data_IF_638254682974
#
_entry.id   IF_638254682974
#
_cell.length_a   1.000
_cell.length_b   1.000
_cell.length_c   1.000
_cell.angle_alpha   90.00
_cell.angle_beta   90.00
_cell.angle_gamma   90.00
#
_symmetry.space_group_name_H-M   'P 1'
#
loop_
_entity.id
_entity.type
_entity.pdbx_description
1 polymer ?
#
# COMPACT_ATOMS: atom_id res chain seq x y z
N UNK A 1 -49.28 10.40 12.41
CA UNK A 1 -48.77 11.66 12.67
C UNK A 1 -47.49 12.60 11.67
N UNK A 2 -47.39 12.87 11.01
CA UNK A 2 -46.35 13.16 10.02
C UNK A 2 -46.32 14.17 10.00
N UNK A 3 -44.77 14.37 10.56
CA UNK A 3 -44.44 16.05 10.84
C UNK A 3 -43.49 16.46 9.73
N UNK A 4 -44.16 17.46 8.64
CA UNK A 4 -43.06 17.39 7.17
C UNK A 4 -42.13 18.65 7.66
N UNK A 5 -40.69 18.72 7.82
CA UNK A 5 -39.31 19.51 7.74
C UNK A 5 -39.09 20.23 6.56
N UNK A 6 -39.54 21.39 6.48
CA UNK A 6 -39.41 22.01 4.96
C UNK A 6 -38.42 23.05 5.39
N UNK A 7 -37.29 23.39 4.82
CA UNK A 7 -36.23 24.13 4.97
C UNK A 7 -36.06 25.32 4.00
N UNK A 8 -35.91 26.50 4.42
CA UNK A 8 -36.34 27.47 3.23
C UNK A 8 -34.69 28.60 3.20
N UNK A 9 -34.27 29.11 2.04
CA UNK A 9 -33.41 29.73 2.00
C UNK A 9 -33.12 30.82 3.16
N UNK A 10 -33.82 30.94 3.94
CA UNK A 10 -33.42 32.24 5.31
C UNK A 10 -33.15 31.73 6.75
N UNK A 11 -32.99 30.20 6.60
CA UNK A 11 -32.85 29.75 7.79
C UNK A 11 -34.27 29.72 8.98
N UNK A 12 -35.21 30.17 8.24
CA UNK A 12 -36.29 29.77 8.99
C UNK A 12 -36.94 28.26 8.92
N UNK A 13 -36.97 27.47 10.27
CA UNK A 13 -37.93 26.29 10.41
C UNK A 13 -39.34 26.39 10.10
N UNK A 14 -40.18 25.97 9.30
CA UNK A 14 -41.56 25.78 9.64
C UNK A 14 -42.36 24.52 9.69
N UNK A 15 -42.78 24.51 10.42
CA UNK A 15 -43.45 23.06 11.05
C UNK A 15 -45.26 23.30 10.79
N UNK A 16 -45.43 22.12 10.05
CA UNK A 16 -46.58 22.00 9.25
C UNK A 16 -46.78 20.26 9.77
N UNK A 17 -48.27 20.64 10.69
CA UNK A 17 -48.55 19.05 11.14
C UNK A 17 -49.72 19.29 10.18
N UNK A 18 -50.20 18.39 9.27
CA UNK A 18 -51.14 17.80 8.61
C UNK A 18 -51.91 16.33 8.75
N UNK A 19 -51.65 15.77 9.64
CA UNK A 19 -52.43 14.39 9.95
C UNK A 19 -53.72 14.95 10.49
N UNK A 20 -53.92 16.44 11.67
CA UNK A 20 -55.31 16.14 12.41
C UNK A 20 -56.59 17.09 11.73
N UNK A 21 -55.95 17.46 10.98
CA UNK A 21 -56.87 18.86 10.29
C UNK A 21 -58.28 18.28 9.16
N UNK A 22 -58.21 16.50 9.04
CA UNK A 22 -59.00 16.18 8.04
C UNK A 22 -60.09 16.03 7.86
N UNK A 23 -60.51 15.19 9.23
CA UNK A 23 -61.57 14.84 9.60
C UNK A 23 -62.91 15.14 10.56
N UNK A 24 -63.02 16.62 10.60
CA UNK A 24 -63.89 17.04 11.47
C UNK A 24 -63.83 19.13 11.66
N UNK A 25 -64.40 19.05 10.04
CA UNK A 25 -65.17 20.61 10.25
C UNK A 25 -66.50 20.77 10.90
N UNK A 26 -66.84 19.76 11.50
CA UNK A 26 -67.85 20.16 12.36
C UNK A 26 -67.53 19.91 14.00
N UNK A 27 -66.61 19.70 14.71
CA UNK A 27 -66.10 20.05 16.12
C UNK A 27 -64.79 20.74 16.68
N UNK A 28 -64.89 22.08 16.65
CA UNK A 28 -63.92 22.87 16.85
C UNK A 28 -63.91 22.87 18.33
N UNK A 29 -64.79 22.24 19.52
CA UNK A 29 -64.75 22.37 20.76
C UNK A 29 -63.69 21.33 21.13
N UNK A 30 -64.31 19.98 20.80
CA UNK A 30 -62.88 19.00 20.37
C UNK A 30 -61.50 18.49 19.89
N UNK A 31 -61.19 19.84 19.12
CA UNK A 31 -59.58 19.58 18.91
C UNK A 31 -59.27 21.10 19.71
N UNK A 32 -59.85 21.92 20.63
CA UNK A 32 -58.93 22.40 21.54
C UNK A 32 -58.90 21.51 22.88
N UNK A 33 -60.11 21.01 22.93
CA UNK A 33 -59.70 19.98 24.25
C UNK A 33 -58.50 18.58 23.94
N UNK A 34 -58.22 18.16 22.61
CA UNK A 34 -57.11 17.66 22.70
C UNK A 34 -55.95 18.05 22.33
N UNK A 35 -55.57 19.18 21.82
CA UNK A 35 -54.38 19.81 22.14
C UNK A 35 -53.83 20.49 23.28
N UNK A 36 -55.10 20.75 24.11
CA UNK A 36 -54.52 20.96 25.93
C UNK A 36 -54.59 19.77 26.67
N UNK A 37 -55.26 18.39 26.42
CA UNK A 37 -54.83 16.88 26.78
C UNK A 37 -53.35 16.59 26.54
N UNK A 38 -52.51 17.17 25.35
CA UNK A 38 -51.48 16.85 24.58
C UNK A 38 -50.58 17.86 24.92
N UNK A 39 -50.81 18.71 25.59
CA UNK A 39 -49.70 19.58 26.40
C UNK A 39 -49.62 19.22 27.89
N UNK A 40 -50.55 18.58 28.78
CA UNK A 40 -50.47 17.71 29.67
C UNK A 40 -49.29 16.63 29.95
N UNK A 41 -49.70 15.78 28.75
CA UNK A 41 -48.96 14.52 28.60
C UNK A 41 -47.63 14.92 28.34
N UNK A 42 -47.23 15.84 27.40
CA UNK A 42 -45.89 16.06 27.06
C UNK A 42 -45.15 16.76 27.66
N UNK A 43 -45.48 17.52 29.39
CA UNK A 43 -45.37 18.49 30.36
C UNK A 43 -44.97 17.01 31.41
N UNK A 44 -45.63 15.96 31.48
CA UNK A 44 -45.17 14.91 32.10
C UNK A 44 -43.87 14.31 31.57
N UNK A 45 -43.43 13.75 30.36
CA UNK A 45 -42.48 13.87 29.49
C UNK A 45 -41.49 13.81 29.69
N UNK A 46 -41.27 15.80 30.10
CA UNK A 46 -40.07 16.40 29.96
C UNK A 46 -39.74 16.16 31.40
N UNK A 47 -40.89 16.11 32.30
CA UNK A 47 -39.81 15.54 33.62
C UNK A 47 -39.66 14.67 34.02
N UNK A 48 -39.59 13.72 33.28
CA UNK A 48 -38.78 12.60 33.25
C UNK A 48 -37.53 12.60 32.08
N UNK A 49 -36.96 13.26 31.47
CA UNK A 49 -36.06 13.33 30.46
C UNK A 49 -34.65 15.30 31.03
N UNK A 50 -35.27 15.18 32.00
CA UNK A 50 -34.38 16.35 32.74
C UNK A 50 -32.88 15.67 33.58
N UNK A 51 -32.37 15.15 31.92
CA UNK A 51 -30.51 15.23 32.60
C UNK A 51 -29.69 15.53 30.93
N UNK A 52 -30.16 16.14 29.98
CA UNK A 52 -29.43 17.19 28.91
C UNK A 52 -29.53 18.77 28.49
N UNK A 53 -28.47 19.41 28.98
CA UNK A 53 -28.75 20.31 28.56
C UNK A 53 -28.70 21.07 27.89
N UNK A 54 -30.17 22.03 26.76
CA UNK A 54 -30.24 22.75 26.21
C UNK A 54 -30.05 23.93 26.10
N UNK A 55 -29.18 24.70 25.80
CA UNK A 55 -28.95 26.01 25.80
C UNK A 55 -29.49 26.63 24.11
N UNK A 56 -30.62 27.28 23.97
CA UNK A 56 -31.48 28.00 23.48
C UNK A 56 -32.86 28.95 23.99
N UNK A 57 -32.73 29.70 24.75
CA UNK A 57 -34.26 30.12 24.95
C UNK A 57 -35.20 30.73 23.87
N UNK A 58 -34.82 30.91 22.32
CA UNK A 58 -35.56 31.36 21.49
C UNK A 58 -36.85 30.39 20.75
N UNK A 59 -36.33 29.10 21.34
CA UNK A 59 -37.56 28.10 20.89
C UNK A 59 -38.94 28.10 21.39
N UNK A 60 -38.60 28.71 22.64
CA UNK A 60 -39.82 28.90 23.51
C UNK A 60 -41.10 30.05 23.24
N UNK A 61 -40.70 30.95 22.60
CA UNK A 61 -41.45 32.18 22.10
C UNK A 61 -42.48 32.31 20.56
N UNK A 62 -41.21 31.53 19.73
CA UNK A 62 -42.05 31.14 18.65
C UNK A 62 -43.13 30.42 18.84
N UNK A 63 -43.69 29.37 19.67
CA UNK A 63 -44.42 28.53 19.81
C UNK A 63 -45.68 28.74 20.57
N UNK A 64 -45.25 29.74 21.10
CA UNK A 64 -46.49 30.51 21.34
C UNK A 64 -47.03 32.05 20.57
N UNK A 65 -46.20 32.26 19.98
CA UNK A 65 -46.83 33.28 19.24
C UNK A 65 -47.45 33.13 18.09
N UNK A 66 -46.97 31.61 17.19
CA UNK A 66 -47.85 30.62 16.04
C UNK A 66 -48.89 30.29 16.90
N UNK A 67 -49.35 29.99 17.90
CA UNK A 67 -50.59 29.46 18.66
C UNK A 67 -51.68 30.74 18.62
N UNK A 68 -50.80 31.86 19.15
CA UNK A 68 -51.99 33.26 19.42
C UNK A 68 -52.15 33.50 18.04
N UNK A 69 -51.58 33.33 16.86
CA UNK A 69 -52.18 33.99 15.74
C UNK A 69 -53.04 33.10 14.92
N UNK A 70 -52.94 31.69 15.58
CA UNK A 70 -54.20 30.95 14.82
C UNK A 70 -55.46 30.84 15.67
N UNK A 71 -55.29 31.24 16.59
CA UNK A 71 -56.69 31.51 17.49
C UNK A 71 -57.30 32.72 17.26
N UNK A 72 -56.73 33.56 16.78
CA UNK A 72 -57.43 34.85 16.39
C UNK A 72 -58.31 35.35 15.11
N UNK A 73 -57.96 33.84 14.31
CA UNK A 73 -58.40 34.56 12.84
C UNK A 73 -59.48 33.60 12.55
N UNK A 74 -60.09 32.72 13.52
CA UNK A 74 -61.15 31.72 13.32
C UNK A 74 -62.63 32.49 13.84
N UNK A 75 -63.14 33.89 12.83
CA UNK A 75 -64.33 33.82 12.43
C UNK A 75 -64.75 33.75 11.33
N UNK A 76 -65.63 33.03 11.11
CA UNK A 76 -66.75 33.12 10.04
C UNK A 76 -66.37 33.03 8.15
N UNK A 77 -66.00 31.57 8.14
CA UNK A 77 -66.09 31.22 6.43
C UNK A 77 -67.28 29.99 6.24
N UNK A 78 -67.73 30.49 5.00
CA UNK A 78 -68.75 29.05 4.47
C UNK A 78 -67.96 28.05 3.89
N UNK A 79 -68.67 27.09 4.13
CA UNK A 79 -68.78 25.76 3.62
C UNK A 79 -67.81 25.46 2.51
N UNK A 80 -68.20 26.47 1.11
CA UNK A 80 -67.87 26.52 0.08
C UNK A 80 -66.59 26.89 -0.33
N UNK A 81 -66.00 27.97 0.94
CA UNK A 81 -64.61 28.67 0.45
C UNK A 81 -63.69 27.69 1.01
N UNK A 82 -64.07 26.64 1.94
CA UNK A 82 -63.12 25.72 2.29
C UNK A 82 -62.35 24.21 1.20
N UNK A 83 -63.45 24.27 0.03
CA UNK A 83 -62.53 23.20 -0.51
C UNK A 83 -61.95 23.61 -1.88
N UNK A 84 -61.69 24.84 -2.27
CA UNK A 84 -61.07 25.64 -3.22
C UNK A 84 -59.18 25.51 -2.55
N UNK A 85 -58.94 25.78 -1.35
CA UNK A 85 -58.04 26.25 -1.07
C UNK A 85 -57.21 24.73 -0.29
N UNK A 86 -57.91 23.49 -0.11
CA UNK A 86 -57.75 22.14 -0.03
C UNK A 86 -57.17 21.33 -1.42
N UNK A 87 -57.67 21.64 -2.05
CA UNK A 87 -57.40 21.29 -3.70
C UNK A 87 -56.03 21.84 -3.83
N UNK A 88 -55.91 22.79 -3.72
CA UNK A 88 -54.35 23.68 -3.79
C UNK A 88 -53.37 22.87 -3.04
N UNK A 89 -53.74 23.24 -1.77
CA UNK A 89 -52.75 22.58 -0.73
C UNK A 89 -52.26 21.03 -1.81
N UNK A 90 -53.39 20.14 -1.16
CA UNK A 90 -53.11 18.78 -1.78
C UNK A 90 -52.29 18.64 -3.30
N UNK A 91 -52.52 19.72 -4.89
CA UNK A 91 -51.88 19.62 -5.38
C UNK A 91 -50.51 20.09 -5.07
N UNK A 92 -50.03 21.20 -4.27
CA UNK A 92 -48.48 21.72 -3.97
C UNK A 92 -47.89 20.86 -3.09
N UNK A 93 -48.71 19.76 -2.78
CA UNK A 93 -47.78 18.71 -1.90
C UNK A 93 -47.20 17.61 -2.87
N UNK A 94 -48.38 17.57 -3.95
CA UNK A 94 -48.29 16.13 -4.72
C UNK A 94 -46.67 16.71 -5.46
N UNK A 95 -46.86 18.24 -5.90
CA UNK A 95 -45.87 18.46 -6.76
C UNK A 95 -44.07 18.45 -5.89
N UNK A 96 -44.75 18.85 -4.80
CA UNK A 96 -43.38 19.05 -3.97
C UNK A 96 -43.11 17.75 -3.56
N UNK A 97 -43.48 16.92 -3.63
CA UNK A 97 -43.12 15.41 -3.75
C UNK A 97 -42.60 14.71 -4.78
N UNK A 98 -43.56 15.13 -6.06
CA UNK A 98 -42.41 15.16 -7.13
C UNK A 98 -41.10 15.44 -6.94
N UNK A 99 -40.49 16.44 -6.82
CA UNK A 99 -39.36 17.64 -7.04
C UNK A 99 -38.68 17.35 -5.90
N UNK A 100 -38.93 16.54 -4.44
CA UNK A 100 -37.99 15.75 -3.93
C UNK A 100 -37.78 14.61 -4.30
N UNK A 101 -38.63 13.98 -5.03
CA UNK A 101 -38.02 11.96 -5.71
C UNK A 101 -37.17 12.43 -6.43
N UNK A 102 -37.86 13.36 -7.51
CA UNK A 102 -36.54 13.66 -8.65
C UNK A 102 -35.23 14.17 -8.72
N UNK A 103 -35.24 15.30 -7.15
CA UNK A 103 -34.07 15.48 -6.40
C UNK A 103 -33.31 14.08 -6.08
N UNK A 104 -33.86 13.35 -5.20
CA UNK A 104 -33.62 12.46 -5.16
C UNK A 104 -32.92 11.56 -5.70
N UNK A 105 -33.65 11.07 -6.39
CA UNK A 105 -32.89 10.27 -7.67
C UNK A 105 -32.08 10.91 -8.64
N UNK A 106 -31.55 12.44 -9.04
CA UNK A 106 -30.55 12.91 -9.55
C UNK A 106 -29.21 12.55 -8.57
N UNK A 107 -29.43 13.04 -7.60
CA UNK A 107 -28.37 12.49 -6.25
C UNK A 107 -28.10 11.26 -6.30
N UNK A 108 -28.96 10.22 -6.45
CA UNK A 108 -28.43 8.82 -6.35
C UNK A 108 -27.51 8.16 -7.65
N UNK A 109 -28.15 8.63 -9.07
CA UNK A 109 -27.41 8.62 -10.50
C UNK A 109 -26.05 9.26 -10.06
N UNK A 110 -25.84 10.31 -9.80
CA UNK A 110 -24.41 11.53 -9.53
C UNK A 110 -23.46 10.75 -8.71
N UNK A 111 -23.90 10.03 -7.63
CA UNK A 111 -23.11 8.84 -6.38
C UNK A 111 -22.93 7.70 -7.15
N UNK A 112 -23.81 7.28 -7.84
CA UNK A 112 -23.62 5.88 -8.81
C UNK A 112 -22.41 6.35 -9.62
N UNK A 113 -22.37 7.48 -10.36
CA UNK A 113 -21.73 8.04 -11.81
C UNK A 113 -20.23 8.07 -10.60
N UNK A 114 -19.96 8.77 -9.40
CA UNK A 114 -18.55 8.60 -8.90
C UNK A 114 -18.37 7.58 -8.21
N UNK A 115 -18.90 6.63 -7.95
CA UNK A 115 -18.48 5.75 -7.17
C UNK A 115 -18.05 4.34 -8.20
N UNK A 116 -18.69 4.47 -9.90
CA UNK A 116 -18.10 3.83 -11.00
C UNK A 116 -17.01 4.31 -11.54
N UNK A 117 -16.69 5.52 -11.64
CA UNK A 117 -15.52 6.86 -12.05
C UNK A 117 -14.24 6.16 -11.05
N UNK A 118 -14.64 6.60 -9.72
CA UNK A 118 -13.66 6.23 -8.82
C UNK A 118 -13.18 4.31 -8.90
N UNK A 119 -13.99 3.66 -8.91
CA UNK A 119 -14.01 2.25 -8.75
C UNK A 119 -13.14 2.14 -10.37
N UNK A 120 -13.58 2.40 -11.51
CA UNK A 120 -12.81 2.51 -13.01
C UNK A 120 -11.10 3.43 -12.60
N UNK A 121 -10.95 4.26 -11.58
CA UNK A 121 -10.15 4.78 -11.46
C UNK A 121 -8.99 4.03 -10.39
N UNK A 122 -9.23 3.33 -9.32
CA UNK A 122 -8.96 2.02 -9.20
C UNK A 122 -8.08 0.74 -9.77
N UNK A 123 -9.20 0.65 -10.21
CA UNK A 123 -8.62 -0.55 -11.51
C UNK A 123 -7.27 -0.36 -12.38
N UNK A 124 -7.68 0.75 -12.91
CA UNK A 124 -6.35 1.20 -13.42
C UNK A 124 -5.20 1.50 -12.94
N UNK A 125 -5.09 1.53 -11.33
CA UNK A 125 -3.74 1.29 -10.78
C UNK A 125 -3.36 0.26 -10.27
N UNK A 126 -3.88 -1.16 -10.86
CA UNK A 126 -3.36 -2.23 -10.08
C UNK A 126 -2.30 -2.73 -11.25
N UNK A 127 -1.30 -3.25 -10.77
CA UNK A 127 -0.31 -3.84 -11.44
C UNK A 127 -0.88 -5.38 -12.29
N UNK A 128 -0.16 -5.27 -13.29
CA UNK A 128 -0.60 -6.89 -14.28
C UNK A 128 0.50 -7.15 -14.75
N UNK A 129 0.37 -8.57 -14.51
CA UNK A 129 1.40 -9.52 -15.36
C UNK A 129 1.25 -9.62 -17.34
N UNK A 130 0.06 -8.64 -17.76
CA UNK A 130 0.18 -8.26 -19.03
C UNK A 130 -0.10 -7.03 -19.28
N UNK A 131 0.74 -5.92 -18.41
CA UNK A 131 0.68 -4.47 -18.36
C UNK A 131 1.00 -4.04 -19.67
N UNK A 132 2.36 -4.86 -20.67
CA UNK A 132 2.92 -3.76 -21.14
C UNK A 132 2.50 -5.64 -22.80
N UNK A 133 1.78 -6.11 -22.81
CA UNK A 133 1.17 -7.01 -24.22
C UNK A 133 0.75 -6.30 -25.28
N UNK A 134 0.08 -5.20 -25.21
CA UNK A 134 -0.12 -4.54 -26.38
C UNK A 134 0.71 -3.21 -26.30
N UNK A 135 1.30 -2.68 -25.34
CA UNK A 135 2.34 -1.46 -25.60
C UNK A 135 3.46 -1.29 -25.58
N UNK A 136 3.67 -2.64 -25.21
CA UNK A 136 4.87 -3.60 -25.42
C UNK A 136 5.50 -4.90 -25.56
N UNK A 137 5.05 -5.71 -26.71
CA UNK A 137 5.03 -7.11 -26.28
C UNK A 137 6.47 -7.48 -26.59
N UNK A 138 7.04 -7.08 -26.85
CA UNK A 138 8.53 -7.59 -26.07
C UNK A 138 9.38 -7.16 -25.74
N UNK A 139 8.89 -5.87 -24.87
CA UNK A 139 9.72 -5.75 -23.61
C UNK A 139 10.07 -6.77 -22.46
N UNK A 140 9.24 -8.10 -22.14
CA UNK A 140 9.99 -8.79 -21.49
C UNK A 140 11.22 -9.62 -22.06
N UNK A 141 11.16 -10.23 -23.50
CA UNK A 141 12.23 -10.77 -24.34
C UNK A 141 13.31 -10.23 -24.25
N UNK A 142 13.33 -9.07 -24.62
CA UNK A 142 14.54 -8.23 -24.24
C UNK A 142 14.95 -7.86 -23.36
N UNK A 143 14.33 -7.86 -22.29
CA UNK A 143 14.83 -7.57 -21.16
C UNK A 143 15.58 -8.71 -20.37
N UNK A 144 14.86 -9.94 -20.89
CA UNK A 144 15.65 -11.21 -20.20
C UNK A 144 16.84 -11.67 -21.56
N UNK A 145 16.66 -11.45 -22.29
CA UNK A 145 18.32 -11.55 -23.45
C UNK A 145 19.23 -10.85 -23.21
N UNK A 146 19.00 -9.85 -22.52
CA UNK A 146 20.15 -8.58 -22.00
C UNK A 146 20.53 -9.36 -20.61
N UNK A 147 19.70 -9.51 -19.51
CA UNK A 147 20.39 -9.99 -18.32
C UNK A 147 20.49 -11.78 -18.72
N UNK A 148 20.29 -12.36 -19.52
CA UNK A 148 21.20 -13.45 -19.68
C UNK A 148 22.37 -13.25 -20.29
N UNK A 149 22.79 -11.90 -21.63
CA UNK A 149 23.79 -11.94 -22.04
C UNK A 149 24.99 -11.24 -20.38
N UNK A 150 24.41 -10.53 -20.02
CA UNK A 150 24.91 -10.04 -18.54
C UNK A 150 25.66 -10.75 -17.31
N UNK A 151 24.61 -12.12 -17.06
CA UNK A 151 24.92 -13.17 -16.21
C UNK A 151 26.00 -14.39 -16.98
N UNK A 152 25.81 -14.41 -18.30
CA UNK A 152 26.59 -15.17 -18.91
C UNK A 152 28.65 -14.70 -19.22
N UNK A 153 28.44 -13.48 -18.88
CA UNK A 153 29.56 -12.93 -19.27
C UNK A 153 30.03 -12.72 -17.48
N UNK A 154 29.48 -12.88 -16.31
CA UNK A 154 29.98 -12.69 -15.38
C UNK A 154 28.52 -13.29 -14.54
N UNK A 155 29.24 -14.36 -13.79
CA UNK A 155 27.86 -15.39 -13.21
C UNK A 155 27.11 -14.08 -11.74
N UNK A 156 28.57 -13.65 -11.50
CA UNK A 156 28.02 -12.66 -10.15
C UNK A 156 27.19 -11.16 -10.48
N UNK A 157 26.65 -11.16 -11.60
CA UNK A 157 26.06 -9.58 -12.38
C UNK A 157 24.04 -10.33 -11.73
N UNK A 158 24.09 -11.42 -11.63
CA UNK A 158 22.62 -12.11 -11.16
C UNK A 158 22.71 -11.85 -9.90
N UNK A 159 23.02 -11.86 -8.70
CA UNK A 159 23.12 -11.43 -7.52
C UNK A 159 23.24 -10.36 -7.57
N UNK A 160 24.10 -9.40 -8.20
CA UNK A 160 23.71 -7.39 -8.30
C UNK A 160 23.12 -7.27 -8.59
N UNK A 161 21.83 -7.65 -9.96
CA UNK A 161 20.45 -7.33 -10.29
C UNK A 161 19.43 -7.48 -9.27
N UNK A 162 20.09 -8.80 -8.81
CA UNK A 162 18.71 -9.26 -7.67
C UNK A 162 18.75 -7.90 -6.27
N UNK A 163 20.36 -8.16 -6.16
CA UNK A 163 20.15 -7.03 -4.95
C UNK A 163 19.46 -5.64 -5.01
N UNK A 164 20.13 -4.99 -6.29
CA UNK A 164 19.81 -3.98 -6.98
C UNK A 164 18.18 -4.09 -6.69
N UNK A 165 17.59 -4.80 -7.20
CA UNK A 165 15.78 -4.76 -7.10
C UNK A 165 15.18 -4.71 -5.12
N UNK A 166 16.30 -5.49 -4.22
CA UNK A 166 15.82 -5.58 -3.35
C UNK A 166 16.18 -4.28 -2.67
N UNK A 167 17.10 -3.46 -3.00
CA UNK A 167 17.90 -1.69 -2.12
C UNK A 167 16.31 -0.91 -3.02
N UNK A 168 16.23 -1.37 -3.78
CA UNK A 168 15.24 -0.80 -4.83
C UNK A 168 13.71 -0.37 -3.57
N UNK A 169 13.61 -1.58 -3.54
CA UNK A 169 11.77 -2.11 -3.09
C UNK A 169 11.75 -1.66 -1.32
N UNK A 170 13.27 -1.55 -0.57
CA UNK A 170 12.81 -1.58 0.91
C UNK A 170 13.27 0.07 0.85
N UNK A 171 13.91 0.96 0.07
CA UNK A 171 13.75 2.33 0.35
C UNK A 171 12.53 2.80 -0.49
N UNK A 172 11.70 3.72 0.09
CA UNK A 172 10.57 4.28 -0.39
C UNK A 172 9.51 3.05 -0.79
N UNK A 173 9.73 2.13 -1.50
CA UNK A 173 8.92 0.89 -2.52
C UNK A 173 9.83 0.75 -3.94
N UNK A 174 9.14 0.15 -4.68
CA UNK A 174 9.47 -0.21 -5.96
C UNK A 174 9.47 0.52 -7.42
N UNK A 175 10.01 1.70 -7.06
CA UNK A 175 10.08 2.81 -7.81
C UNK A 175 11.31 3.40 -8.39
N UNK A 176 12.35 2.50 -8.95
CA UNK A 176 13.43 2.78 -9.19
C UNK A 176 14.48 4.14 -8.82
N UNK A 177 14.16 4.29 -7.93
CA UNK A 177 14.70 5.55 -6.75
C UNK A 177 16.08 5.23 -6.67
N UNK A 178 16.87 4.41 -6.05
CA UNK A 178 17.79 3.49 -6.14
C UNK A 178 18.88 3.90 -7.40
N UNK A 179 18.06 3.81 -8.68
CA UNK A 179 18.84 4.24 -10.20
C UNK A 179 19.48 5.82 -10.30
N UNK A 180 18.56 6.66 -9.05
CA UNK A 180 18.69 8.00 -9.57
C UNK A 180 20.24 8.37 -9.26
N UNK A 181 21.12 9.21 -10.03
CA UNK A 181 22.67 9.83 -9.58
C UNK A 181 22.60 11.05 -8.70
N UNK A 182 20.78 11.74 -8.91
CA UNK A 182 20.94 12.64 -7.83
C UNK A 182 19.89 12.45 -6.41
N UNK A 183 19.85 11.09 -6.04
CA UNK A 183 18.79 10.77 -5.17
C UNK A 183 19.45 10.71 -3.70
N UNK A 184 20.70 10.93 -3.72
CA UNK A 184 21.52 10.16 -2.47
C UNK A 184 21.53 8.95 -2.23
N UNK A 185 20.74 8.03 -2.84
CA UNK A 185 20.65 6.51 -2.04
C UNK A 185 22.20 5.81 -2.69
N UNK A 186 22.91 5.97 -3.83
CA UNK A 186 23.60 5.03 -4.43
C UNK A 186 24.60 5.75 -3.38
N UNK A 187 24.87 6.77 -2.66
CA UNK A 187 25.93 7.23 -1.45
C UNK A 187 25.77 6.98 -0.24
N UNK A 188 24.36 6.38 0.08
CA UNK A 188 23.76 5.96 1.26
C UNK A 188 25.22 4.83 1.59
N UNK A 189 25.41 4.14 3.01
CA UNK A 189 26.47 3.59 3.70
C UNK A 189 26.07 2.33 3.13
N UNK A 190 25.21 1.58 3.22
CA UNK A 190 24.93 0.07 2.59
C UNK A 190 24.70 0.00 0.88
N UNK A 191 24.63 1.02 0.62
CA UNK A 191 25.12 1.24 -1.08
C UNK A 191 26.68 1.52 -1.65
N UNK A 192 26.73 2.60 -1.17
CA UNK A 192 27.79 2.93 -1.47
C UNK A 192 29.63 1.87 -1.43
N UNK A 193 29.99 2.47 -2.79
CA UNK A 193 31.01 1.32 -3.49
C UNK A 193 30.60 -0.22 -3.19
N UNK A 194 29.38 -0.69 -3.20
CA UNK A 194 29.07 -1.69 -3.01
C UNK A 194 27.94 -2.02 -4.09
N UNK A 195 26.56 -1.34 -4.00
CA UNK A 195 25.89 -1.82 -5.37
C UNK A 195 26.69 -1.67 -6.71
N UNK A 196 25.88 -2.41 -7.77
CA UNK A 196 26.49 -2.86 -9.01
C UNK A 196 25.23 -3.34 -10.25
N UNK A 197 25.78 -3.16 -11.54
CA UNK A 197 24.33 -3.42 -12.02
C UNK A 197 24.10 -2.30 -13.08
N UNK A 198 24.18 -0.97 -12.62
CA UNK A 198 23.46 -0.05 -12.96
C UNK A 198 23.64 0.07 -14.37
N UNK A 199 25.05 0.09 -14.85
CA UNK A 199 25.64 0.38 -16.65
C UNK A 199 24.27 -1.21 -17.24
N UNK A 200 24.44 -2.31 -16.56
CA UNK A 200 23.31 -3.13 -17.38
C UNK A 200 21.50 -2.68 -17.15
N UNK A 201 21.53 -2.66 -16.35
CA UNK A 201 20.16 -1.78 -16.15
C UNK A 201 20.02 -0.50 -17.36
N UNK A 202 21.08 0.52 -17.23
CA UNK A 202 20.84 1.37 -18.58
C UNK A 202 20.92 0.81 -19.87
N UNK A 203 21.46 0.21 -20.54
CA UNK A 203 21.37 -0.71 -21.14
C UNK A 203 20.43 -1.55 -21.90
N UNK A 204 19.45 -2.12 -20.80
CA UNK A 204 18.52 -3.01 -20.96
C UNK A 204 17.18 -1.90 -21.36
N UNK A 205 17.46 -0.73 -20.50
CA UNK A 205 16.61 0.53 -20.48
C UNK A 205 16.68 1.26 -22.15
N UNK A 206 18.04 1.72 -22.98
CA UNK A 206 18.01 1.88 -23.92
C UNK A 206 17.60 0.63 -25.35
N UNK A 207 17.82 -0.59 -25.28
CA UNK A 207 17.22 -1.37 -26.08
C UNK A 207 15.84 -1.45 -25.85
N UNK A 208 15.20 -1.47 -24.87
CA UNK A 208 13.72 -1.04 -24.51
C UNK A 208 12.74 0.06 -25.03
N UNK A 209 13.76 0.97 -25.12
CA UNK A 209 13.41 2.56 -25.18
C UNK A 209 13.42 2.84 -26.89
N UNK A 210 14.40 1.91 -27.49
CA UNK A 210 14.42 1.52 -28.58
C UNK A 210 13.50 1.27 -29.54
N UNK A 211 12.48 0.36 -28.72
CA UNK A 211 11.68 -0.53 -29.66
C UNK A 211 9.88 -0.02 -29.12
N UNK A 212 9.90 0.62 -27.44
CA UNK A 212 8.91 0.85 -27.28
C UNK A 212 8.89 2.57 -26.37
N UNK A 213 8.97 3.48 -26.61
CA UNK A 213 9.89 4.27 -26.29
C UNK A 213 8.75 5.41 -25.27
N UNK A 214 9.49 5.34 -24.19
CA UNK A 214 8.98 5.82 -23.00
C UNK A 214 7.29 5.27 -22.31
N UNK A 215 7.89 3.49 -22.58
CA UNK A 215 6.40 3.01 -22.41
C UNK A 215 6.82 1.91 -20.98
N UNK A 216 8.03 1.36 -21.06
CA UNK A 216 8.66 -0.24 -20.03
C UNK A 216 9.45 1.48 -18.67
N UNK A 217 8.97 1.37 -17.51
CA UNK A 217 9.63 2.27 -16.46
C UNK A 217 10.66 1.42 -16.02
N UNK A 218 11.49 2.22 -15.45
CA UNK A 218 12.84 1.38 -14.84
C UNK A 218 12.62 0.39 -13.95
N UNK A 219 11.66 1.22 -12.91
CA UNK A 219 11.11 -0.12 -11.52
C UNK A 219 10.16 -1.46 -12.20
N UNK A 220 9.83 -1.34 -13.51
CA UNK A 220 9.26 -2.85 -14.19
C UNK A 220 10.84 -3.65 -14.55
N UNK A 221 11.55 -2.66 -15.02
CA UNK A 221 12.97 -3.28 -16.07
C UNK A 221 13.99 -4.13 -14.66
N UNK A 222 13.92 -3.14 -13.36
CA UNK A 222 14.16 -3.82 -12.22
C UNK A 222 13.96 -5.43 -11.56
N UNK A 223 11.87 -5.28 -11.43
CA UNK A 223 11.78 -6.38 -11.19
C UNK A 223 11.40 -7.46 -12.17
N UNK A 224 11.43 -7.56 -13.45
CA UNK A 224 11.88 -8.44 -14.36
C UNK A 224 13.58 -8.92 -14.30
N UNK A 225 14.21 -7.77 -14.30
CA UNK A 225 15.32 -8.44 -14.23
C UNK A 225 16.40 -8.59 -12.96
N UNK A 226 15.40 -9.21 -11.78
CA UNK A 226 15.84 -9.67 -10.42
C UNK A 226 15.51 -11.37 -10.97
N UNK A 227 14.16 -11.10 -11.57
CA UNK A 227 13.58 -12.59 -11.66
C UNK A 227 14.11 -13.47 -12.79
N UNK A 228 14.54 -12.61 -13.83
CA UNK A 228 15.80 -13.24 -14.98
C UNK A 228 17.11 -13.68 -14.39
N UNK A 229 17.42 -13.12 -13.64
CA UNK A 229 19.08 -13.43 -13.18
C UNK A 229 18.98 -14.38 -12.32
N UNK A 230 18.01 -14.75 -11.34
CA UNK A 230 17.50 -15.89 -10.78
C UNK A 230 17.12 -17.06 -11.89
N UNK A 231 16.28 -17.04 -12.73
CA UNK A 231 16.07 -18.13 -13.45
C UNK A 231 17.33 -18.51 -14.44
N UNK A 232 18.56 -17.60 -14.76
CA UNK A 232 19.67 -17.38 -15.59
C UNK A 232 20.68 -18.10 -14.51
N UNK A 233 20.54 -18.46 -12.94
CA UNK A 233 21.53 -18.91 -12.33
C UNK A 233 20.99 -20.42 -11.91
N UNK A 234 19.74 -20.85 -12.31
CA UNK A 234 18.97 -22.23 -11.88
C UNK A 234 17.68 -21.99 -11.22
N UNK A 235 17.83 -20.51 -10.35
CA UNK A 235 16.45 -20.61 -9.60
C UNK A 235 15.28 -20.87 -10.48
N UNK A 236 13.88 -20.63 -9.45
CA UNK A 236 12.71 -20.63 -9.63
C UNK A 236 12.48 -19.07 -10.14
N UNK A 237 10.91 -19.75 -11.62
CA UNK A 237 11.01 -18.41 -11.82
C UNK A 237 9.11 -17.91 -11.29
N UNK A 238 8.92 -16.54 -11.79
CA UNK A 238 7.63 -16.43 -10.96
C UNK A 238 6.97 -15.10 -12.03
N UNK A 239 5.57 -15.01 -12.07
CA UNK A 239 5.00 -13.85 -12.72
C UNK A 239 5.27 -12.52 -12.04
N UNK A 240 6.16 -11.58 -12.44
CA UNK A 240 6.17 -10.13 -12.30
C UNK A 240 4.78 -9.45 -12.58
N UNK A 241 3.90 -8.69 -11.54
CA UNK A 241 3.21 -7.89 -11.57
C UNK A 241 4.01 -6.77 -12.19
N UNK A 242 3.36 -5.70 -13.42
CA UNK A 242 3.88 -4.81 -13.95
C UNK A 242 3.15 -3.68 -14.28
N UNK A 243 3.25 -2.90 -14.57
CA UNK A 243 2.72 -1.06 -14.51
C UNK A 243 3.00 -0.76 -13.16
N UNK A 244 4.68 -0.44 -12.64
CA UNK A 244 5.11 0.47 -12.04
C UNK A 244 5.39 1.58 -12.47
N UNK A 245 5.44 2.79 -12.02
CA UNK A 245 6.19 3.74 -12.17
C UNK A 245 7.40 4.48 -11.28
N UNK A 246 7.87 5.28 -12.17
CA UNK A 246 9.49 5.68 -11.53
C UNK A 246 9.35 6.78 -10.65
N UNK A 247 10.05 6.81 -9.40
CA UNK A 247 9.93 8.36 -8.73
C UNK A 247 11.29 9.07 -9.08
N UNK A 248 10.72 10.31 -8.90
CA UNK A 248 11.48 11.46 -9.14
C UNK A 248 12.43 12.11 -8.19
N UNK A 249 12.78 11.47 -7.00
CA UNK A 249 13.40 11.53 -5.91
C UNK A 249 14.11 10.31 -5.40
N UNK A 250 15.33 10.31 -4.34
CA UNK A 250 15.34 9.26 -3.81
C UNK A 250 15.99 9.93 -2.24
N UNK A 251 16.19 8.89 -1.39
CA UNK A 251 15.94 9.26 -0.18
C UNK A 251 17.45 8.47 0.22
N UNK A 252 18.76 8.99 0.65
CA UNK A 252 20.03 8.30 1.55
C UNK A 252 19.29 8.23 3.03
N UNK A 253 18.70 9.18 3.37
CA UNK A 253 18.21 8.69 4.82
C UNK A 253 17.44 7.36 5.07
N UNK A 254 16.55 7.40 4.37
CA UNK A 254 15.89 6.05 4.18
C UNK A 254 16.58 4.91 3.54
N UNK A 255 17.03 4.84 3.12
CA UNK A 255 18.32 4.13 2.46
C UNK A 255 19.05 3.42 3.35
N UNK A 256 19.67 4.63 4.59
CA UNK A 256 20.60 4.12 5.82
C UNK A 256 19.69 3.58 7.25
N UNK A 257 18.31 3.92 7.24
CA UNK A 257 17.22 3.48 8.56
C UNK A 257 16.58 2.25 7.84
N UNK A 258 16.10 1.66 6.59
CA UNK A 258 15.55 0.51 6.27
C UNK A 258 16.26 -0.24 5.54
N UNK A 259 17.50 -0.32 5.31
CA UNK A 259 17.69 -1.37 4.43
C UNK A 259 18.98 -2.13 5.74
N UNK A 260 18.46 -3.41 5.86
CA UNK A 260 18.90 -3.94 7.02
C UNK A 260 20.53 -4.25 6.86
N UNK A 261 21.33 -4.18 7.80
CA UNK A 261 23.01 -4.29 8.05
C UNK A 261 23.32 -5.59 8.05
N UNK A 262 24.67 -6.00 7.73
CA UNK A 262 24.94 -7.12 7.90
C UNK A 262 25.25 -8.18 9.19
N UNK A 263 25.35 -6.84 10.75
CA UNK A 263 25.76 -7.40 11.78
C UNK A 263 24.00 -7.34 12.41
N UNK A 264 22.72 -7.14 11.88
CA UNK A 264 21.60 -7.87 12.65
C UNK A 264 21.58 -8.71 13.19
N UNK A 265 21.51 -9.25 14.49
CA UNK A 265 20.50 -10.15 14.98
C UNK A 265 19.25 -10.79 14.72
N UNK A 266 18.47 -11.56 14.93
CA UNK A 266 17.55 -12.30 14.28
C UNK A 266 16.47 -11.57 14.70
N UNK A 267 16.33 -10.43 15.95
CA UNK A 267 15.07 -9.78 16.49
C UNK A 267 15.12 -8.75 15.52
N UNK A 268 16.36 -8.13 15.51
CA UNK A 268 16.62 -6.86 14.74
C UNK A 268 15.98 -7.19 12.93
N UNK A 269 16.42 -8.00 12.24
CA UNK A 269 16.16 -9.05 11.22
C UNK A 269 14.43 -9.51 11.31
N UNK A 270 13.69 -9.68 12.09
CA UNK A 270 12.68 -10.08 12.35
C UNK A 270 11.33 -8.75 12.10
N UNK A 271 12.51 -7.40 12.67
CA UNK A 271 11.78 -6.29 13.00
C UNK A 271 11.73 -5.65 11.75
N UNK A 272 12.82 -5.21 11.23
CA UNK A 272 12.56 -4.76 10.10
C UNK A 272 12.17 -5.32 8.93
N UNK A 273 12.43 -6.71 8.28
CA UNK A 273 11.58 -7.10 7.58
C UNK A 273 9.73 -7.26 8.05
N UNK A 274 9.06 -7.10 9.37
CA UNK A 274 8.24 -6.86 9.82
C UNK A 274 7.77 -5.36 9.29
N UNK A 275 8.62 -4.23 9.66
CA UNK A 275 8.04 -3.29 9.22
C UNK A 275 7.53 -2.95 7.87
N UNK A 276 8.19 -3.76 6.71
CA UNK A 276 7.75 -3.87 5.14
C UNK A 276 6.55 -5.02 5.17
N UNK A 277 6.11 -5.38 6.19
CA UNK A 277 5.03 -6.30 6.10
C UNK A 277 5.39 -7.90 5.62
N UNK A 278 6.58 -8.10 6.01
CA UNK A 278 7.33 -9.50 5.88
C UNK A 278 7.15 -10.47 7.29
N UNK A 279 6.23 -12.05 6.78
CA UNK A 279 6.60 -12.72 8.21
C UNK A 279 8.47 -13.11 8.55
N UNK A 280 8.43 -13.58 9.67
CA UNK A 280 10.11 -14.48 9.83
C UNK A 280 9.91 -15.59 8.58
N UNK A 281 9.09 -16.30 7.90
CA UNK A 281 9.76 -17.39 7.03
C UNK A 281 9.70 -16.76 5.75
N UNK A 282 9.03 -15.20 5.75
CA UNK A 282 9.48 -14.88 4.43
C UNK A 282 10.78 -14.13 3.88
N UNK A 283 11.33 -14.07 5.33
CA UNK A 283 12.38 -13.03 5.83
C UNK A 283 13.61 -13.96 5.70
N UNK A 284 13.13 -15.37 5.81
CA UNK A 284 14.15 -16.58 5.86
C UNK A 284 13.97 -16.78 4.36
N UNK A 285 13.12 -16.93 3.59
CA UNK A 285 13.42 -17.14 2.26
C UNK A 285 13.75 -16.46 1.54
N UNK A 286 13.30 -14.82 1.61
CA UNK A 286 14.31 -13.68 0.63
C UNK A 286 16.29 -13.82 1.07
N UNK A 287 16.11 -13.90 2.49
CA UNK A 287 17.97 -14.18 3.04
C UNK A 287 18.33 -15.27 1.86
N UNK A 288 17.86 -16.26 1.37
CA UNK A 288 17.94 -16.92 0.47
C UNK A 288 18.76 -17.11 -0.64
N UNK A 289 18.38 -15.60 -1.41
CA UNK A 289 18.68 -14.78 -2.30
C UNK A 289 20.88 -14.62 -2.05
N UNK A 290 20.91 -15.01 -0.87
CA UNK A 290 22.81 -15.38 -0.72
C UNK A 290 22.94 -16.85 -0.62
N UNK A 291 22.67 -17.89 -1.25
CA UNK A 291 22.82 -18.87 -2.35
C UNK A 291 23.90 -18.18 -3.24
N UNK A 292 23.50 -17.24 -4.01
CA UNK A 292 24.48 -16.36 -5.00
C UNK A 292 25.21 -14.98 -4.38
N UNK A 293 26.54 -14.50 -5.13
CA UNK A 293 26.92 -13.48 -4.66
C UNK A 293 28.08 -13.71 -4.23
N UNK A 294 28.39 -12.23 -3.50
CA UNK A 294 29.71 -12.23 -2.53
C UNK A 294 29.71 -10.93 -1.89
N UNK A 295 30.23 -10.83 -0.61
CA UNK A 295 30.26 -10.34 0.02
C UNK A 295 31.60 -9.32 0.33
N UNK A 296 31.70 -8.30 0.80
CA UNK A 296 33.06 -7.62 1.03
C UNK A 296 33.36 -7.75 2.68
N UNK A 297 35.05 -8.35 2.27
CA UNK A 297 35.30 -8.32 4.03
C UNK A 297 34.78 -7.34 5.11
N UNK A 298 35.04 -6.06 5.03
CA UNK A 298 34.31 -5.05 6.13
C UNK A 298 33.22 -5.34 6.21
N UNK A 299 32.03 -6.45 5.62
CA UNK A 299 31.19 -6.55 6.06
C UNK A 299 30.63 -8.30 7.20
N UNK A 300 31.96 -8.95 7.02
CA UNK A 300 31.83 -10.16 7.29
C UNK A 300 33.50 -10.25 8.86
N UNK A 301 34.05 -9.17 8.17
CA UNK A 301 35.19 -9.30 9.53
C UNK A 301 34.52 -9.63 10.65
N UNK A 302 34.25 -8.56 11.05
CA UNK A 302 33.62 -9.18 12.98
C UNK A 302 33.10 -10.33 13.23
N UNK A 303 32.20 -10.59 11.79
CA UNK A 303 31.65 -12.36 12.36
C UNK A 303 33.31 -13.67 12.64
N UNK A 304 33.79 -13.06 11.30
CA UNK A 304 35.14 -14.11 11.38
C UNK A 304 35.86 -14.80 12.88
N UNK A 305 36.12 -13.43 13.20
CA UNK A 305 36.47 -13.08 14.39
C UNK A 305 36.36 -12.69 15.59
N UNK A 306 35.95 -12.78 16.26
CA UNK A 306 34.65 -12.06 17.15
C UNK A 306 33.35 -13.05 17.72
N UNK A 307 32.94 -13.33 16.73
CA UNK A 307 31.82 -14.39 16.82
C UNK A 307 31.89 -15.71 17.27
N UNK A 308 30.96 -16.71 18.12
CA UNK A 308 31.13 -18.23 18.39
C UNK A 308 30.39 -18.63 17.80
N UNK A 309 28.77 -18.37 16.93
CA UNK A 309 28.54 -19.10 16.45
C UNK A 309 28.95 -19.46 14.68
N UNK A 310 30.06 -19.82 14.18
CA UNK A 310 30.94 -19.97 13.21
C UNK A 310 32.20 -21.25 13.41
N UNK A 311 31.46 -22.01 12.48
CA UNK A 311 32.68 -23.02 12.03
C UNK A 311 34.39 -22.74 12.11
N UNK A 312 35.17 -22.63 13.40
CA UNK A 312 36.70 -22.43 13.36
C UNK A 312 37.27 -22.53 11.99
N UNK A 313 37.27 -23.46 11.58
CA UNK A 313 37.88 -23.99 9.87
C UNK A 313 37.37 -22.85 8.68
N UNK A 314 36.07 -23.21 8.77
CA UNK A 314 35.92 -21.91 7.98
C UNK A 314 36.18 -20.72 8.06
N UNK A 315 36.29 -19.83 9.62
CA UNK A 315 36.38 -18.08 9.68
C UNK A 315 38.46 -18.42 9.82
N UNK A 316 38.82 -19.75 9.73
CA UNK A 316 40.18 -19.79 9.53
C UNK A 316 40.68 -19.44 8.13
N UNK A 317 39.90 -20.27 7.05
CA UNK A 317 39.82 -19.85 5.73
C UNK A 317 39.50 -18.27 4.95
N UNK A 318 38.87 -17.50 6.05
CA UNK A 318 38.44 -16.56 5.42
C UNK A 318 39.41 -15.47 6.14
N UNK A 319 39.82 -15.94 6.91
CA UNK A 319 40.98 -14.96 7.86
C UNK A 319 42.08 -14.69 6.72
N UNK A 320 42.58 -15.83 5.71
CA UNK A 320 43.93 -15.47 5.03
C UNK A 320 43.35 -13.94 4.16
N UNK A 321 42.26 -13.78 3.14
CA UNK A 321 41.94 -12.88 2.88
C UNK A 321 41.45 -11.71 3.14
N UNK A 322 40.78 -11.69 4.51
CA UNK A 322 40.04 -11.22 5.33
C UNK A 322 41.16 -10.43 6.84
N UNK A 323 42.07 -9.61 6.50
CA UNK A 323 43.11 -9.06 7.40
C UNK A 323 42.09 -8.73 8.86
N UNK A 324 42.67 -8.77 9.98
CA UNK A 324 41.57 -8.04 11.41
C UNK A 324 41.66 -6.96 11.34
N UNK A 325 42.85 -6.21 10.89
CA UNK A 325 42.82 -4.65 11.05
C UNK A 325 41.82 -3.90 10.00
N UNK A 326 41.24 -3.06 10.32
CA UNK A 326 40.11 -2.32 9.57
C UNK A 326 40.67 -1.52 8.28
N UNK A 327 40.38 -1.45 7.48
CA UNK A 327 41.01 -0.83 6.59
C UNK A 327 42.23 -1.65 5.35
N UNK A 328 42.31 -2.91 5.73
CA UNK A 328 42.99 -3.73 5.12
C UNK A 328 42.58 -4.70 4.86
N UNK A 329 42.41 -4.73 3.00
CA UNK A 329 41.39 -5.75 2.43
C UNK A 329 39.96 -5.90 2.77
N UNK A 330 39.53 -4.11 3.22
CA UNK A 330 37.91 -4.06 3.33
C UNK A 330 37.40 -4.59 1.52
N UNK A 331 37.95 -4.42 0.94
CA UNK A 331 36.94 -4.60 -0.56
C UNK A 331 37.08 -6.23 -0.97
N UNK A 332 38.00 -7.08 0.14
CA UNK A 332 38.22 -8.47 -0.39
C UNK A 332 36.89 -9.33 -0.39
N UNK A 333 36.58 -10.07 -1.31
CA UNK A 333 35.11 -10.39 -1.82
C UNK A 333 35.41 -12.05 -0.87
N UNK A 334 34.24 -11.94 -0.47
CA UNK A 334 33.98 -13.77 -0.15
C UNK A 334 32.55 -14.61 -0.94
N UNK A 335 32.72 -15.23 -1.62
CA UNK A 335 31.09 -16.20 -1.39
C UNK A 335 29.65 -15.84 -0.18
N UNK A 336 29.24 -15.74 -0.67
CA UNK A 336 27.85 -15.92 0.73
C UNK A 336 27.38 -17.14 0.55
N UNK A 337 27.93 -17.93 -0.35
CA UNK A 337 26.82 -19.42 -0.64
C UNK A 337 28.67 -20.20 -0.77
N UNK A 338 29.37 -20.91 0.16
CA UNK A 338 30.68 -21.63 0.22
C UNK A 338 30.49 -22.71 -0.82
N UNK A 339 29.58 -23.28 -0.82
CA UNK A 339 29.26 -24.28 -1.55
C UNK A 339 29.18 -24.76 -3.03
N UNK A 340 27.93 -23.72 -3.42
CA UNK A 340 27.49 -23.20 -4.79
C UNK A 340 27.48 -21.90 -5.39
N UNK A 341 28.57 -20.99 -5.02
CA UNK A 341 28.40 -19.27 -5.08
C UNK A 341 27.65 -18.85 -6.01
N UNK A 342 27.40 -19.91 -7.49
CA UNK A 342 27.20 -19.16 -8.91
C UNK A 342 25.62 -20.27 -9.68
N UNK A 343 24.97 -20.83 -8.29
CA UNK A 343 23.92 -21.30 -8.87
C UNK A 343 22.80 -21.08 -7.75
N UNK A 344 21.77 -20.80 -8.16
CA UNK A 344 20.92 -20.80 -7.13
C UNK A 344 19.72 -21.45 -6.56
N UNK A 345 20.14 -22.27 -5.50
CA UNK A 345 19.83 -23.56 -5.01
C UNK A 345 19.47 -23.10 -3.53
N UNK A 346 19.22 -24.42 -2.61
CA UNK A 346 19.34 -24.33 -1.02
C UNK A 346 20.36 -25.03 -0.52
N UNK A 347 21.50 -24.70 -1.11
CA UNK A 347 23.08 -24.74 -0.51
C UNK A 347 23.05 -24.09 0.82
N UNK A 348 22.68 -22.67 0.69
CA UNK A 348 23.51 -21.56 1.66
C UNK A 348 22.56 -22.29 2.72
N UNK A 349 21.11 -22.63 3.00
CA UNK A 349 21.00 -23.09 4.07
C UNK A 349 21.76 -24.11 4.56
N UNK A 350 21.95 -25.51 3.79
CA UNK A 350 23.32 -26.55 4.55
C UNK A 350 23.97 -26.03 5.23
N UNK A 351 24.92 -24.64 4.59
CA UNK A 351 25.61 -23.87 4.94
C UNK A 351 25.38 -23.44 6.19
N UNK A 352 24.46 -22.79 6.50
CA UNK A 352 23.91 -22.36 7.68
C UNK A 352 23.72 -23.56 8.84
N UNK A 353 23.22 -24.66 8.47
CA UNK A 353 22.99 -25.84 9.36
C UNK A 353 24.51 -26.18 9.92
N UNK A 354 26.15 -25.59 8.88
CA UNK A 354 26.90 -26.08 9.28
C UNK A 354 27.72 -25.17 9.78
N UNK A 355 27.03 -24.16 10.19
CA UNK A 355 27.93 -22.43 10.65
C UNK A 355 28.76 -22.13 10.14
N UNK A 356 28.61 -22.14 8.61
CA UNK A 356 29.26 -21.31 7.39
C UNK A 356 28.47 -20.23 6.98
N UNK A 357 27.31 -19.43 7.87
CA UNK A 357 26.72 -18.57 6.92
C UNK A 357 28.16 -17.31 7.09
N UNK A 358 28.33 -16.47 6.02
CA UNK A 358 29.36 -15.61 6.04
C UNK A 358 29.01 -14.45 6.51
N UNK A 359 28.30 -13.56 6.36
CA UNK A 359 27.61 -12.74 7.68
C UNK A 359 26.86 -13.21 8.82
N UNK A 360 26.97 -12.14 9.73
CA UNK A 360 26.96 -12.51 11.17
C UNK A 360 24.97 -12.40 11.27
N UNK A 361 24.26 -11.54 10.20
CA UNK A 361 22.83 -11.69 9.97
C UNK A 361 22.58 -12.97 9.18
N UNK A 362 23.58 -13.96 8.21
CA UNK A 362 23.25 -14.84 7.53
C UNK A 362 23.01 -16.15 8.55
N UNK A 363 24.28 -16.28 9.49
CA UNK A 363 24.30 -17.26 10.89
C UNK A 363 23.04 -17.03 11.64
N UNK A 364 22.48 -15.90 12.07
CA UNK A 364 21.67 -15.27 13.04
C UNK A 364 20.38 -16.12 12.94
N UNK A 365 19.90 -16.60 11.32
CA UNK A 365 18.81 -17.27 10.98
C UNK A 365 18.99 -18.66 11.45
N UNK A 366 19.74 -19.55 11.57
CA UNK A 366 20.19 -20.98 12.47
C UNK A 366 20.76 -20.06 13.30
N UNK A 367 20.33 -19.81 14.60
CA UNK A 367 21.56 -19.75 16.04
C UNK A 367 20.58 -20.36 17.46
N UNK A 368 19.56 -21.02 17.29
CA UNK A 368 18.79 -21.44 18.85
C UNK A 368 17.26 -20.45 18.44
N UNK A 369 17.27 -19.87 17.09
CA UNK A 369 15.83 -19.10 17.36
C UNK A 369 14.74 -19.66 16.58
N UNK A 370 13.87 -18.84 16.58
CA UNK A 370 12.30 -19.24 16.07
C UNK A 370 12.66 -19.72 14.67
N UNK A 371 14.13 -19.22 13.84
CA UNK A 371 13.82 -19.38 12.45
C UNK A 371 14.31 -20.70 12.01
N UNK A 372 14.92 -21.23 12.73
CA UNK A 372 15.32 -22.39 12.68
C UNK A 372 14.96 -23.60 12.44
N UNK A 373 13.46 -24.21 12.85
CA UNK A 373 12.83 -24.86 11.99
C UNK A 373 12.72 -24.25 10.40
N UNK A 374 12.43 -22.87 10.00
CA UNK A 374 12.51 -22.60 8.24
C UNK A 374 13.67 -23.45 7.56
N UNK A 375 14.91 -22.88 8.46
CA UNK A 375 16.12 -23.11 7.85
C UNK A 375 16.19 -24.33 7.37
N UNK A 376 15.74 -25.34 8.88
CA UNK A 376 16.03 -26.92 8.00
C UNK A 376 15.57 -27.45 7.19
N UNK A 377 13.65 -27.24 7.51
CA UNK A 377 13.02 -27.16 6.07
C UNK A 377 13.41 -26.97 4.70
N UNK A 378 14.57 -25.60 4.49
CA UNK A 378 14.55 -25.24 3.41
C UNK A 378 15.86 -25.54 2.83
N UNK A 379 16.85 -26.38 4.35
CA UNK A 379 18.16 -27.03 3.77
C UNK A 379 17.68 -28.39 3.32
N UNK A 380 16.32 -29.24 3.46
CA UNK A 380 15.98 -30.37 3.24
C UNK A 380 15.35 -30.48 1.62
N UNK A 381 14.36 -29.33 1.53
CA UNK A 381 13.82 -29.29 0.63
C UNK A 381 13.62 -28.24 -0.61
N UNK A 382 14.57 -28.21 -1.37
CA UNK A 382 14.69 -26.78 -2.07
C UNK A 382 13.64 -26.87 -3.16
N UNK A 383 12.67 -27.62 -3.02
CA UNK A 383 11.05 -27.08 -3.84
C UNK A 383 10.43 -25.84 -2.53
N UNK A 384 10.30 -26.86 -1.53
CA UNK A 384 9.56 -25.27 -0.26
C UNK A 384 10.78 -24.28 -0.29
N UNK A 385 11.59 -23.89 -0.55
CA UNK A 385 12.18 -22.86 -0.72
C UNK A 385 12.55 -21.94 -2.00
N UNK A 386 12.24 -22.64 -2.98
CA UNK A 386 12.11 -22.38 -4.58
C UNK A 386 10.76 -21.34 -4.38
N UNK A 387 9.52 -22.25 -3.99
CA UNK A 387 8.28 -21.37 -3.94
C UNK A 387 7.98 -21.15 -2.63
N UNK A 388 8.64 -20.42 -2.00
CA UNK A 388 8.55 -19.82 -0.53
C UNK A 388 9.25 -18.41 -1.09
N UNK A 389 10.31 -18.49 -1.70
CA UNK A 389 11.57 -17.12 -2.20
C UNK A 389 10.39 -16.84 -3.64
N UNK A 390 9.86 -17.50 -4.20
CA UNK A 390 9.08 -16.66 -5.44
C UNK A 390 7.62 -15.75 -4.96
N UNK A 391 7.31 -16.95 -4.11
CA UNK A 391 6.10 -16.19 -3.54
C UNK A 391 6.26 -14.52 -2.59
N UNK A 392 7.56 -14.17 -1.65
CA UNK A 392 8.15 -13.36 -1.75
C UNK A 392 8.74 -12.35 -2.17
N UNK A 393 9.33 -13.12 -3.23
CA UNK A 393 9.83 -11.82 -4.63
C UNK A 393 8.31 -11.06 -4.90
N UNK A 394 7.18 -11.78 -5.23
CA UNK A 394 5.91 -11.11 -5.84
C UNK A 394 5.30 -10.41 -5.02
N UNK A 395 5.92 -10.82 -3.24
CA UNK A 395 5.45 -10.12 -2.38
C UNK A 395 6.20 -8.54 -2.35
N UNK A 396 7.62 -8.51 -2.65
CA UNK A 396 8.50 -7.58 -2.28
C UNK A 396 8.04 -6.57 -3.24
N UNK A 397 7.43 -6.74 -4.73
CA UNK A 397 7.64 -6.22 -6.29
C UNK A 397 6.16 -5.46 -5.67
N UNK A 398 5.45 -5.44 -4.87
CA UNK A 398 4.06 -4.76 -4.83
C UNK A 398 4.39 -4.01 -3.51
N UNK A 399 5.51 -4.20 -2.49
CA UNK A 399 6.08 -2.70 -1.56
C UNK A 399 5.70 -1.16 -2.32
N UNK A 400 4.83 -0.65 -2.36
CA UNK A 400 4.53 0.76 -2.25
C UNK A 400 4.54 0.94 -3.62
N UNK A 401 4.33 0.40 -4.73
CA UNK A 401 4.76 0.86 -6.41
C UNK A 401 3.94 1.86 -6.38
N UNK A 402 4.67 3.12 -7.38
CA UNK A 402 3.92 4.00 -8.19
C UNK A 402 3.16 3.61 -8.79
N UNK A 403 2.00 4.33 -9.17
CA UNK A 403 1.26 3.17 -10.68
C UNK A 403 -0.12 5.01 -10.90
N UNK A 404 -0.75 4.40 -11.93
CA UNK A 404 -1.80 5.58 -12.71
C UNK A 404 -0.50 6.90 -12.96
N UNK A 405 -1.24 7.53 -12.44
CA UNK A 405 -0.34 9.21 -12.37
C UNK A 405 0.54 9.40 -11.42
N UNK A 406 0.56 8.25 -10.92
CA UNK A 406 2.19 9.06 -9.98
C UNK A 406 3.52 8.43 -10.45
N UNK A 407 4.21 9.67 -10.00
CA UNK A 407 5.83 9.31 -10.87
C UNK A 407 5.82 9.37 -12.53
N UNK A 408 6.66 9.29 -12.85
CA UNK A 408 6.98 9.39 -14.37
C UNK A 408 7.56 7.67 -15.18
N UNK A 409 7.42 8.31 -16.74
CA UNK A 409 8.37 6.83 -17.04
C UNK A 409 9.65 7.56 -17.33
N UNK A 410 10.65 7.06 -16.91
CA UNK A 410 12.27 7.81 -17.31
C UNK A 410 12.54 7.55 -18.53
N UNK A 411 12.93 7.88 -18.85
CA UNK A 411 13.63 7.55 -20.67
C UNK A 411 15.08 7.40 -20.38
N UNK A 412 16.13 8.05 -19.32
CA UNK A 412 16.96 7.10 -18.75
C UNK A 412 17.03 6.74 -17.38
N UNK A 413 17.57 5.65 -16.86
CA UNK A 413 17.18 5.29 -15.64
C UNK A 413 17.42 6.10 -14.66
N UNK A 414 19.00 6.73 -14.59
CA UNK A 414 19.59 7.86 -13.87
C UNK A 414 19.22 8.70 -13.74
N UNK A 415 18.10 9.52 -14.41
CA UNK A 415 17.69 10.86 -14.27
C UNK A 415 16.71 11.15 -14.34
N UNK A 416 15.85 12.11 -14.08
CA UNK A 416 14.35 12.54 -14.24
C UNK A 416 14.47 12.81 -15.61
N UNK A 417 13.11 12.75 -15.98
CA UNK A 417 12.89 13.44 -17.19
C UNK A 417 12.39 15.06 -17.23
#
# INVERSE_FOLDING_TARGET
MYILLVHAPSHQLVIVDLASSMHSCQNKKTLVGRLVQHDKLTSQRENKARRVPMSNPARGYIYLHAMQLIAQHSTSISAAECLAPLLCVEAAIALLLLLVVRALLAMASSVSVLLLLCMAAVASAQLSPTFYDTSCPNALSTIKSAVTAAVKKENRMGASLLRLHFHDCFVQGCDASVLLDSGGEQGAIPNAGSLRGFNVIANIKAQVEAICKQTVSCADILAVAARDSVVALGGPSWTVPLGRRDSTSGSAALANSDLPPPFFNLSDLIGSFSNKGFSATEMVALSGAHTIGQAQCLNFRDHIYNDTNINAGFASSLKANCPRPTGNGDGNLAPLDTSTPYTFDNAYYSNLLSQKGLLHSDQELFNGGSTDNTVRNFASNKAAFSSAFAAAMVKMANLSPLTGSQGQIRLTCSKVN
#
